data_IF_148202739624
#
_entry.id   IF_148202739624
#
_cell.length_a   1.000
_cell.length_b   1.000
_cell.length_c   1.000
_cell.angle_alpha   90.00
_cell.angle_beta   90.00
_cell.angle_gamma   90.00
#
_symmetry.space_group_name_H-M   'P 1'
#
loop_
_entity.id
_entity.type
_entity.pdbx_description
1 polymer ?
#
# COMPACT_ATOMS: atom_id res chain seq x y z
N UNK A 1 -5.25 -9.00 29.53
CA UNK A 1 -5.06 -7.82 28.16
C UNK A 1 -4.71 -9.36 26.78
N UNK A 2 -6.10 -9.20 26.48
CA UNK A 2 -5.77 -10.22 24.89
C UNK A 2 -4.92 -9.67 24.08
N UNK A 3 -3.81 -10.27 24.06
CA UNK A 3 -2.58 -10.12 23.13
C UNK A 3 -3.43 -9.56 21.50
N UNK A 4 -3.79 -7.91 21.57
CA UNK A 4 -4.25 -7.60 20.30
C UNK A 4 -3.30 -7.53 19.35
N UNK A 5 -3.87 -8.86 18.12
CA UNK A 5 -2.41 -8.65 17.18
C UNK A 5 -1.72 -7.50 16.89
N UNK A 6 -0.90 -7.79 15.75
CA UNK A 6 0.07 -6.73 14.96
C UNK A 6 -0.87 -6.09 13.86
N UNK A 7 -1.31 -6.79 13.55
CA UNK A 7 -1.97 -6.78 12.23
C UNK A 7 -3.94 -6.66 12.15
N UNK A 8 -4.28 -5.87 11.35
CA UNK A 8 -5.33 -5.06 10.92
C UNK A 8 -5.89 -5.43 9.55
N UNK A 9 -7.18 -5.98 9.56
CA UNK A 9 -7.89 -6.07 8.15
C UNK A 9 -8.42 -5.17 8.19
N UNK A 10 -8.73 -4.44 6.63
CA UNK A 10 -10.12 -3.72 6.63
C UNK A 10 -10.80 -4.48 5.81
N UNK A 11 -12.37 -4.51 6.09
CA UNK A 11 -13.30 -4.93 5.27
C UNK A 11 -14.16 -4.33 4.62
N UNK A 12 -14.07 -3.82 3.03
CA UNK A 12 -14.42 -3.24 2.53
C UNK A 12 -15.96 -4.04 1.91
N UNK A 13 -15.65 -4.74 0.70
CA UNK A 13 -15.99 -5.67 -0.03
C UNK A 13 -15.55 -6.90 0.10
N UNK A 14 -16.14 -7.70 0.82
CA UNK A 14 -15.35 -9.02 1.39
C UNK A 14 -13.73 -9.96 0.76
N UNK A 15 -12.98 -8.84 0.14
CA UNK A 15 -12.14 -9.47 -0.79
C UNK A 15 -11.24 -10.33 0.11
N UNK A 16 -11.23 -9.99 1.64
CA UNK A 16 -10.46 -10.83 2.08
C UNK A 16 -10.63 -11.76 2.95
N UNK A 17 -12.06 -11.66 2.94
CA UNK A 17 -12.44 -13.06 3.69
C UNK A 17 -12.85 -14.35 3.57
N UNK A 18 -12.49 -14.40 2.03
CA UNK A 18 -12.79 -16.00 1.30
C UNK A 18 -10.57 -16.42 2.06
N UNK A 19 -10.02 -15.64 2.29
CA UNK A 19 -8.43 -15.95 2.85
C UNK A 19 -8.30 -16.52 4.01
N UNK A 20 -8.51 -18.33 4.21
CA UNK A 20 -8.66 -18.28 5.42
C UNK A 20 -7.20 -18.99 6.70
N UNK A 21 -6.10 -18.46 5.83
CA UNK A 21 -4.83 -18.42 6.68
C UNK A 21 -4.96 -17.01 7.04
N UNK A 22 -5.40 -15.89 7.35
CA UNK A 22 -6.06 -14.73 8.19
C UNK A 22 -5.85 -15.11 9.16
N UNK A 23 -6.97 -16.34 9.30
CA UNK A 23 -7.71 -16.61 10.36
C UNK A 23 -6.40 -16.79 11.70
N UNK A 24 -5.24 -17.72 10.84
CA UNK A 24 -3.99 -18.13 11.93
C UNK A 24 -3.42 -17.23 12.24
N UNK A 25 -3.12 -15.55 11.83
CA UNK A 25 -2.57 -14.64 12.67
C UNK A 25 -3.32 -14.06 14.09
N UNK A 26 -2.99 -13.76 15.03
CA UNK A 26 -4.32 -12.67 15.83
C UNK A 26 -3.79 -11.29 14.98
N UNK A 27 -5.50 -10.85 15.17
CA UNK A 27 -5.59 -9.80 14.11
C UNK A 27 -6.80 -9.25 14.62
N UNK A 28 -6.70 -7.92 14.32
CA UNK A 28 -7.98 -6.69 14.35
C UNK A 28 -8.93 -6.76 13.31
N UNK A 29 -9.60 -7.04 12.59
CA UNK A 29 -10.87 -6.69 11.83
C UNK A 29 -11.70 -5.95 12.01
N UNK A 30 -11.83 -5.03 10.83
CA UNK A 30 -12.23 -3.60 11.20
C UNK A 30 -13.26 -3.58 9.29
N UNK A 31 -14.72 -3.57 10.10
CA UNK A 31 -15.76 -3.61 9.16
C UNK A 31 -16.03 -2.18 8.79
N UNK A 32 -15.50 -2.08 7.10
CA UNK A 32 -15.90 -1.18 6.63
C UNK A 32 -17.14 -1.04 5.49
N UNK A 33 -17.62 -2.26 5.23
CA UNK A 33 -18.52 -2.75 4.14
C UNK A 33 -19.68 -2.01 3.60
N UNK A 34 -20.11 -1.09 5.47
CA UNK A 34 -21.55 -0.45 5.42
C UNK A 34 -21.38 0.60 4.79
N UNK A 35 -19.62 1.60 4.52
CA UNK A 35 -20.07 2.90 4.03
C UNK A 35 -19.97 3.12 2.68
N UNK A 36 -20.94 3.74 2.38
CA UNK A 36 -21.38 4.06 0.90
C UNK A 36 -19.93 5.16 0.52
N UNK A 37 -20.50 5.34 -0.87
CA UNK A 37 -19.47 6.12 -1.86
C UNK A 37 -17.99 5.91 -1.80
N UNK A 38 -17.45 4.78 -1.12
CA UNK A 38 -15.75 4.33 -0.47
C UNK A 38 -15.10 3.69 -2.00
N UNK A 39 -15.68 3.43 -2.76
CA UNK A 39 -15.43 1.87 -3.78
C UNK A 39 -14.33 2.93 -4.91
N UNK A 40 -13.29 2.84 -5.17
CA UNK A 40 -12.38 3.37 -6.30
C UNK A 40 -12.71 5.25 -6.16
N UNK A 41 -13.76 5.66 -5.63
CA UNK A 41 -13.65 7.14 -5.04
C UNK A 41 -14.74 7.44 -3.86
N UNK A 42 -13.77 8.40 -3.15
CA UNK A 42 -14.30 8.11 -1.71
C UNK A 42 -14.82 9.88 -1.33
N UNK A 43 -15.99 10.31 -0.72
CA UNK A 43 -16.47 11.46 -0.73
C UNK A 43 -15.63 12.12 0.81
N UNK A 44 -15.80 13.43 1.00
CA UNK A 44 -15.11 13.64 2.48
C UNK A 44 -15.96 13.14 3.74
N UNK A 45 -17.53 13.06 3.45
CA UNK A 45 -18.29 12.24 4.62
C UNK A 45 -18.03 10.31 4.87
N UNK A 46 -17.52 10.63 4.03
CA UNK A 46 -17.11 8.89 3.79
C UNK A 46 -15.93 8.90 4.68
N UNK A 47 -14.99 9.48 3.87
CA UNK A 47 -13.57 9.25 4.99
C UNK A 47 -13.64 10.09 5.89
N UNK A 48 -13.93 11.04 6.34
CA UNK A 48 -14.47 11.09 7.72
C UNK A 48 -15.19 9.55 8.46
N UNK A 49 -16.26 9.17 7.90
CA UNK A 49 -16.39 7.68 8.51
C UNK A 49 -15.44 6.79 8.76
N UNK A 50 -14.57 6.33 7.57
CA UNK A 50 -13.08 5.58 7.53
C UNK A 50 -12.20 6.32 8.56
N UNK A 51 -12.41 7.24 8.93
CA UNK A 51 -10.79 8.30 9.61
C UNK A 51 -11.37 7.83 11.05
N UNK A 52 -12.90 8.08 11.72
CA UNK A 52 -12.96 7.70 12.70
C UNK A 52 -13.52 6.16 13.63
N UNK A 53 -13.70 5.38 12.47
CA UNK A 53 -13.49 4.04 12.50
C UNK A 53 -12.11 3.60 12.80
N UNK A 54 -11.16 3.84 12.12
CA UNK A 54 -9.93 3.89 11.91
C UNK A 54 -9.20 4.33 13.38
N UNK A 55 -9.77 5.60 14.25
CA UNK A 55 -9.01 6.04 15.48
C UNK A 55 -9.92 5.09 16.40
N UNK A 56 -11.19 4.58 16.24
CA UNK A 56 -12.32 4.07 17.49
C UNK A 56 -11.27 2.93 17.92
N UNK A 57 -11.77 1.87 16.50
CA UNK A 57 -10.92 0.53 16.60
C UNK A 57 -9.19 0.54 16.76
N UNK A 58 -8.51 1.68 16.98
CA UNK A 58 -6.99 1.41 17.34
C UNK A 58 -6.27 0.63 16.56
N UNK A 59 -6.48 0.89 15.00
CA UNK A 59 -5.80 0.17 13.97
C UNK A 59 -4.21 -0.02 13.99
N UNK A 60 -3.77 -1.26 13.99
CA UNK A 60 -2.57 -0.99 14.14
C UNK A 60 -1.44 -0.35 13.01
N UNK A 61 -0.30 -0.88 12.99
CA UNK A 61 0.92 -0.13 12.36
C UNK A 61 0.98 -0.97 11.32
N UNK A 62 0.49 -2.10 11.11
CA UNK A 62 0.51 -3.11 9.30
C UNK A 62 -0.85 -3.74 9.31
N UNK A 63 -1.38 -2.87 7.92
CA UNK A 63 -3.11 -3.01 7.58
C UNK A 63 -2.88 -3.84 6.58
N UNK A 64 -4.00 -4.59 5.92
CA UNK A 64 -4.58 -4.88 4.53
C UNK A 64 -5.54 -4.37 4.60
N UNK A 65 -5.45 -3.40 3.89
CA UNK A 65 -6.62 -2.82 2.78
C UNK A 65 -7.68 -3.22 2.33
N UNK A 66 -7.58 -4.46 1.39
CA UNK A 66 -8.24 -5.38 0.76
C UNK A 66 -8.02 -5.04 -1.06
N UNK A 67 -8.95 -4.83 -1.65
CA UNK A 67 -8.90 -4.37 -2.96
C UNK A 67 -8.32 -2.92 -3.20
N UNK A 68 -7.49 -2.91 -4.35
CA UNK A 68 -6.69 -1.65 -4.95
C UNK A 68 -7.58 -0.69 -4.87
N UNK A 69 -8.97 -0.57 -5.28
CA UNK A 69 -10.19 0.57 -5.27
C UNK A 69 -10.01 1.76 -3.88
N UNK A 70 -9.86 0.54 -2.48
CA UNK A 70 -9.66 1.30 -1.79
C UNK A 70 -7.89 1.71 -0.84
N UNK A 71 -6.88 1.81 -1.85
CA UNK A 71 -5.53 2.25 -1.68
C UNK A 71 -5.81 3.94 -1.40
N UNK A 72 -6.51 4.61 -1.28
CA UNK A 72 -6.80 5.98 -0.61
C UNK A 72 -6.85 5.88 0.56
N UNK A 73 -7.13 4.93 1.54
CA UNK A 73 -7.07 4.62 3.07
C UNK A 73 -5.73 4.65 3.50
N UNK A 74 -4.94 4.52 2.53
CA UNK A 74 -2.96 4.84 3.37
C UNK A 74 -2.98 5.91 3.45
N UNK A 75 -3.69 7.36 2.89
CA UNK A 75 -3.82 8.29 3.39
C UNK A 75 -3.92 8.58 4.21
N UNK A 76 -5.23 7.96 5.16
CA UNK A 76 -6.04 8.27 6.40
C UNK A 76 -4.84 7.40 7.32
N UNK A 77 -4.07 6.66 7.16
CA UNK A 77 -3.57 5.79 8.18
C UNK A 77 -1.98 6.29 8.08
N UNK A 78 -1.55 7.14 7.04
CA UNK A 78 -0.55 8.11 7.56
C UNK A 78 -0.76 9.31 8.11
N UNK A 79 -1.66 9.62 8.27
CA UNK A 79 -2.23 10.59 9.22
C UNK A 79 -1.92 10.91 10.31
N UNK A 80 -1.77 9.56 10.82
CA UNK A 80 -1.85 9.12 12.13
C UNK A 80 -0.45 9.52 12.94
N UNK A 81 0.78 9.44 11.58
CA UNK A 81 1.96 10.12 11.81
C UNK A 81 2.25 11.55 12.22
N UNK A 82 2.85 11.56 13.32
CA UNK A 82 2.86 13.32 14.06
C UNK A 82 4.26 13.69 13.95
N UNK A 83 5.15 12.92 12.95
CA UNK A 83 6.87 13.24 13.09
C UNK A 83 6.70 12.92 11.63
N UNK A 84 7.86 13.76 11.32
CA UNK A 84 8.40 13.58 9.58
C UNK A 84 8.89 11.93 8.73
N UNK A 85 8.28 11.93 8.23
CA UNK A 85 8.42 10.66 7.56
C UNK A 85 8.42 10.64 6.26
N UNK A 86 8.74 9.77 5.07
CA UNK A 86 9.11 9.31 3.65
C UNK A 86 7.98 8.44 3.64
N UNK A 87 7.86 8.24 2.19
CA UNK A 87 7.05 7.00 1.98
C UNK A 87 7.86 6.38 0.60
N UNK A 88 7.96 4.78 0.76
CA UNK A 88 7.83 4.43 -0.23
C UNK A 88 6.57 3.49 -0.86
N UNK A 89 6.29 3.79 -1.71
CA UNK A 89 5.15 3.01 -2.60
C UNK A 89 5.53 2.18 -3.60
N UNK A 90 4.92 0.59 -3.67
CA UNK A 90 5.13 -0.14 -4.57
C UNK A 90 4.31 -0.45 -5.12
N UNK A 91 3.81 0.42 -6.69
CA UNK A 91 2.80 0.22 -7.16
C UNK A 91 3.08 0.24 -8.88
N UNK A 92 2.23 -0.29 -9.71
CA UNK A 92 2.06 -0.26 -10.92
C UNK A 92 2.12 1.39 -11.55
N UNK A 93 0.63 2.40 -10.57
CA UNK A 93 0.44 3.36 -10.92
C UNK A 93 1.30 4.49 -9.81
N UNK A 94 1.09 5.35 -10.34
CA UNK A 94 2.15 6.90 -9.38
C UNK A 94 0.59 7.03 -8.36
N UNK A 95 -0.78 6.98 -8.37
CA UNK A 95 -1.83 7.60 -7.90
C UNK A 95 -1.59 8.95 -7.82
N UNK A 96 -1.25 9.75 -8.71
CA UNK A 96 -1.01 11.26 -8.37
C UNK A 96 -1.82 12.03 -9.28
N UNK A 97 -2.87 11.63 -9.92
CA UNK A 97 -4.21 12.26 -10.81
C UNK A 97 -4.65 12.86 -9.95
N UNK A 98 -4.65 14.51 -10.77
CA UNK A 98 -5.26 15.73 -9.93
C UNK A 98 -7.03 15.59 -9.91
N UNK A 99 -7.70 15.40 -9.03
CA UNK A 99 -9.13 15.16 -8.99
C UNK A 99 -10.01 16.21 -8.31
N UNK A 100 -9.01 17.26 -8.21
CA UNK A 100 -9.77 18.17 -7.45
C UNK A 100 -10.46 18.15 -6.07
N UNK A 101 -10.81 19.66 -5.90
CA UNK A 101 -11.51 19.32 -4.33
C UNK A 101 -12.41 18.61 -3.89
N UNK A 102 -12.20 18.09 -2.61
CA UNK A 102 -13.04 17.46 -2.09
C UNK A 102 -13.73 16.05 -2.69
N UNK A 103 -12.54 15.43 -3.03
CA UNK A 103 -12.72 13.67 -3.25
C UNK A 103 -11.52 13.44 -3.55
N UNK A 104 -11.27 11.82 -3.14
CA UNK A 104 -10.07 11.57 -2.92
C UNK A 104 -10.48 10.22 -3.54
N UNK A 105 -9.31 9.24 -4.40
CA UNK A 105 -9.34 8.23 -5.01
C UNK A 105 -8.23 7.31 -5.19
N UNK A 106 -7.95 6.11 -5.44
CA UNK A 106 -7.29 5.15 -5.29
C UNK A 106 -6.04 5.51 -6.72
N UNK A 107 -6.44 6.21 -7.53
CA UNK A 107 -5.58 6.86 -8.56
C UNK A 107 -5.12 8.47 -8.14
N UNK A 108 -5.06 8.64 -6.86
CA UNK A 108 -5.03 10.27 -6.65
C UNK A 108 -4.54 10.77 -5.20
N UNK A 109 -4.59 9.30 -4.39
CA UNK A 109 -3.78 9.94 -2.80
C UNK A 109 -2.83 10.22 -2.69
N UNK A 110 -1.63 9.97 -3.51
CA UNK A 110 -0.40 9.95 -3.34
C UNK A 110 -0.48 12.06 -3.57
N UNK A 111 -0.83 12.57 -4.61
CA UNK A 111 -0.98 13.98 -4.67
C UNK A 111 -1.61 14.70 -3.81
N UNK A 112 -2.92 14.00 -3.29
CA UNK A 112 -3.68 14.64 -2.05
C UNK A 112 -2.79 14.86 -0.51
N UNK A 113 -2.19 12.88 -0.52
CA UNK A 113 -1.33 13.42 0.26
C UNK A 113 -0.07 14.26 0.51
N UNK A 114 0.60 15.04 -0.76
CA UNK A 114 1.61 15.85 -0.55
C UNK A 114 1.19 17.32 0.16
N UNK A 115 -0.18 17.36 -0.80
CA UNK A 115 -0.62 18.44 -0.45
C UNK A 115 -1.07 19.00 0.57
N UNK A 116 -2.14 17.67 1.89
CA UNK A 116 -2.68 17.53 3.17
C UNK A 116 -1.89 16.98 4.12
N UNK A 117 -0.71 16.38 4.06
CA UNK A 117 0.03 15.65 5.22
C UNK A 117 1.39 16.58 5.31
N UNK A 118 1.22 17.34 6.21
CA UNK A 118 2.50 18.03 6.39
C UNK A 118 3.85 17.95 7.27
N UNK A 119 3.70 15.82 7.40
CA UNK A 119 4.64 15.48 7.96
C UNK A 119 5.53 14.51 6.57
N UNK A 120 4.52 14.50 5.67
CA UNK A 120 5.09 13.82 4.50
C UNK A 120 6.45 14.15 3.74
N UNK A 121 7.48 14.04 3.87
CA UNK A 121 8.84 14.47 3.46
C UNK A 121 8.93 14.01 1.70
N UNK A 122 9.14 12.99 1.63
CA UNK A 122 9.66 12.42 0.60
C UNK A 122 8.77 11.10 -0.17
N UNK A 123 8.43 11.05 -1.57
CA UNK A 123 8.09 9.99 -1.74
C UNK A 123 9.00 9.29 -2.81
N UNK A 124 8.75 8.05 -2.35
CA UNK A 124 9.68 7.12 -3.73
C UNK A 124 8.35 5.95 -3.83
N UNK A 125 8.37 6.10 -5.24
CA UNK A 125 7.44 5.03 -6.11
C UNK A 125 8.25 4.19 -7.15
N UNK A 126 7.79 2.36 -6.85
CA UNK A 126 8.93 1.58 -7.27
C UNK A 126 7.64 0.77 -7.86
N UNK A 127 8.16 0.40 -9.06
CA UNK A 127 7.32 -0.33 -9.92
C UNK A 127 6.65 0.26 -11.18
N UNK A 128 6.53 1.81 -11.27
CA UNK A 128 5.29 2.67 -11.74
C UNK A 128 5.93 2.25 -13.77
N UNK A 129 4.93 2.04 -13.98
CA UNK A 129 4.79 1.82 -15.65
C UNK A 129 5.37 3.76 -16.25
N UNK A 130 6.27 3.94 -16.91
CA UNK A 130 6.97 5.07 -18.02
C UNK A 130 5.69 6.04 -18.21
N UNK A 131 4.77 5.04 -18.78
CA UNK A 131 3.30 6.02 -19.29
C UNK A 131 2.44 6.37 -18.31
N UNK A 132 2.23 5.88 -17.27
CA UNK A 132 1.21 6.30 -16.39
C UNK A 132 1.84 7.40 -14.92
N UNK A 133 3.33 8.12 -15.20
CA UNK A 133 3.64 8.71 -14.65
C UNK A 133 2.46 10.48 -14.83
N UNK A 134 2.21 10.55 -13.70
CA UNK A 134 0.98 11.94 -13.72
C UNK A 134 2.25 12.86 -14.38
N UNK A 135 1.64 14.05 -15.42
CA UNK A 135 2.43 15.35 -15.64
C UNK A 135 2.21 16.78 -14.62
N UNK A 136 2.00 16.70 -13.29
CA UNK A 136 1.77 17.31 -12.29
C UNK A 136 2.92 17.83 -11.79
N UNK A 137 3.17 19.26 -12.00
CA UNK A 137 4.26 20.04 -11.85
C UNK A 137 4.59 20.02 -10.34
N UNK A 138 5.82 19.54 -10.13
CA UNK A 138 6.39 19.27 -8.73
C UNK A 138 5.82 20.25 -7.31
N UNK A 139 6.23 21.80 -8.24
CA UNK A 139 6.37 23.11 -7.90
C UNK A 139 5.09 23.22 -6.75
N UNK A 140 3.70 22.57 -7.43
CA UNK A 140 2.34 22.38 -6.80
C UNK A 140 2.39 21.38 -5.43
N UNK A 141 3.33 20.99 -4.62
CA UNK A 141 3.45 20.66 -3.53
C UNK A 141 4.56 21.06 -2.89
N UNK A 142 5.31 22.18 -2.96
CA UNK A 142 6.08 23.06 -2.51
C UNK A 142 7.48 22.68 -2.42
N UNK A 143 8.32 23.42 -1.98
CA UNK A 143 9.69 23.11 -2.78
C UNK A 143 10.50 22.26 -1.53
N UNK A 144 10.23 21.77 -0.47
CA UNK A 144 9.99 21.05 0.19
C UNK A 144 9.80 19.17 -0.02
N UNK A 145 8.79 19.40 -0.79
CA UNK A 145 8.55 18.06 -1.57
C UNK A 145 9.50 16.84 -2.52
N UNK A 146 9.71 16.36 -2.33
CA UNK A 146 10.74 15.65 -3.30
C UNK A 146 10.11 14.30 -3.72
N UNK A 147 9.73 13.74 -5.01
CA UNK A 147 9.57 12.42 -5.48
C UNK A 147 10.23 11.91 -6.11
N UNK A 148 10.68 10.66 -5.92
CA UNK A 148 11.34 9.96 -7.18
C UNK A 148 10.53 8.73 -7.96
N UNK A 149 10.71 7.94 -8.99
CA UNK A 149 10.38 7.27 -9.75
C UNK A 149 10.91 6.04 -9.82
N UNK A 150 10.95 4.93 -9.21
CA UNK A 150 11.99 3.72 -9.90
C UNK A 150 10.55 2.79 -10.71
N UNK A 151 11.23 3.08 -12.20
CA UNK A 151 10.42 3.09 -13.38
C UNK A 151 9.89 1.37 -13.36
N UNK A 152 9.33 0.65 -13.97
CA UNK A 152 9.49 -0.73 -14.31
C UNK A 152 10.30 -1.19 -15.27
N UNK A 153 10.76 -0.13 -16.07
CA UNK A 153 12.10 -0.66 -16.81
C UNK A 153 13.37 -0.03 -16.58
N UNK A 154 13.56 0.92 -15.16
CA UNK A 154 14.62 0.25 -14.11
C UNK A 154 14.51 -0.90 -13.55
N UNK A 155 13.80 -1.22 -12.96
CA UNK A 155 13.31 -2.73 -12.48
C UNK A 155 14.20 -3.78 -13.11
N UNK A 156 14.00 -3.33 -14.67
CA UNK A 156 14.21 -4.93 -15.56
C UNK A 156 15.37 -4.37 -15.84
N UNK A 157 16.46 -3.51 -15.93
CA UNK A 157 17.82 -3.15 -16.12
C UNK A 157 18.94 -2.71 -15.38
N UNK A 158 18.34 -2.27 -14.09
CA UNK A 158 19.38 -1.81 -13.40
C UNK A 158 19.56 -3.21 -12.08
N UNK A 159 20.89 -3.66 -11.76
CA UNK A 159 20.83 -4.56 -10.72
C UNK A 159 20.11 -4.20 -8.99
N UNK A 160 19.17 -4.62 -8.24
CA UNK A 160 18.54 -4.87 -7.55
C UNK A 160 19.15 -3.87 -6.29
N UNK A 161 20.38 -4.33 -6.15
CA UNK A 161 21.31 -3.84 -4.68
C UNK A 161 21.74 -1.94 -5.17
N UNK A 162 21.77 -1.60 -6.50
CA UNK A 162 22.25 -0.46 -7.42
C UNK A 162 20.59 0.70 -7.14
N UNK A 163 19.64 0.04 -7.73
CA UNK A 163 18.09 0.24 -7.21
C UNK A 163 18.07 0.57 -5.22
N UNK A 164 18.53 -0.30 -5.11
CA UNK A 164 18.19 -0.31 -3.18
C UNK A 164 19.25 1.16 -2.80
N UNK A 165 20.14 1.10 -3.23
CA UNK A 165 21.26 2.14 -2.73
C UNK A 165 21.06 3.81 -3.04
N UNK A 166 20.71 3.73 -4.87
CA UNK A 166 19.89 5.21 -5.07
C UNK A 166 18.65 5.50 -4.36
N UNK A 167 17.62 4.65 -4.11
CA UNK A 167 16.46 4.81 -2.82
C UNK A 167 17.18 5.34 -2.08
N UNK A 168 18.06 4.83 -0.94
CA UNK A 168 18.65 4.78 0.43
C UNK A 168 19.15 6.57 0.09
N UNK A 169 20.49 6.49 -1.15
CA UNK A 169 20.85 7.98 -1.83
C UNK A 169 19.95 9.29 -1.55
N UNK A 170 18.34 8.34 -2.34
CA UNK A 170 17.34 9.41 -2.31
C UNK A 170 16.22 10.40 -0.77
N UNK A 171 16.48 9.10 0.04
CA UNK A 171 15.39 9.06 1.09
C UNK A 171 17.16 9.59 1.99
N UNK A 172 18.35 10.15 2.00
CA UNK A 172 19.20 10.34 2.64
C UNK A 172 19.11 11.19 3.94
N UNK A 173 19.12 11.26 5.26
CA UNK A 173 18.92 12.11 6.34
C UNK A 173 17.16 11.48 7.09
N UNK A 174 16.53 10.67 5.77
CA UNK A 174 15.10 10.06 6.56
C UNK A 174 15.54 8.94 7.44
N UNK A 175 14.74 8.78 8.91
CA UNK A 175 14.67 8.00 9.46
C UNK A 175 13.56 6.86 9.58
N UNK A 176 12.54 7.85 9.46
CA UNK A 176 11.41 7.17 9.80
C UNK A 176 10.59 6.65 8.18
N UNK A 177 10.17 5.66 8.33
CA UNK A 177 9.66 5.23 6.67
C UNK A 177 8.40 4.35 6.51
N UNK A 178 7.42 5.06 5.64
CA UNK A 178 6.25 4.02 5.86
C UNK A 178 5.98 4.03 4.73
N UNK A 179 5.73 2.23 4.36
CA UNK A 179 5.39 1.31 3.44
C UNK A 179 4.48 1.84 2.52
N UNK A 180 4.12 1.28 1.75
CA UNK A 180 2.66 0.91 1.14
C UNK A 180 3.12 -0.06 -0.24
N UNK A 181 1.82 -1.01 -0.69
CA UNK A 181 1.80 -1.62 -1.29
C UNK A 181 1.23 -2.19 -1.89
N UNK A 182 0.75 -2.06 -3.38
CA UNK A 182 -0.27 -2.32 -4.17
C UNK A 182 0.29 -3.89 -4.20
N UNK A 183 -0.11 -4.77 -4.39
CA UNK A 183 0.17 -5.93 -5.50
C UNK A 183 0.21 -5.91 -6.81
N UNK A 184 -0.82 -4.97 -7.56
CA UNK A 184 -0.28 -4.63 -8.67
C UNK A 184 0.94 -4.87 -9.43
N UNK A 185 1.84 -3.97 -8.36
CA UNK A 185 3.18 -3.79 -8.62
C UNK A 185 3.94 -5.29 -9.02
N UNK A 186 3.42 -6.40 -8.82
CA UNK A 186 3.90 -7.88 -9.06
C UNK A 186 3.62 -8.29 -10.73
N UNK A 187 3.65 -9.13 -10.63
CA UNK A 187 3.98 -10.39 -12.14
C UNK A 187 2.42 -10.89 -11.83
N UNK A 188 1.27 -10.85 -12.79
CA UNK A 188 0.01 -11.40 -12.72
C UNK A 188 0.32 -12.97 -12.49
N UNK A 189 1.41 -13.95 -12.41
CA UNK A 189 1.77 -15.00 -12.12
C UNK A 189 1.91 -15.48 -10.68
N UNK A 190 2.33 -14.26 -10.18
CA UNK A 190 2.17 -13.81 -8.33
C UNK A 190 1.08 -13.20 -7.94
N UNK A 191 0.99 -12.61 -7.95
CA UNK A 191 -0.92 -11.76 -7.38
C UNK A 191 -1.61 -11.80 -8.60
N UNK A 192 -2.77 -11.60 -8.26
CA UNK A 192 -3.54 -11.27 -9.60
C UNK A 192 -4.60 -10.15 -9.35
N UNK A 193 -4.65 -9.01 -9.71
CA UNK A 193 -5.47 -7.66 -9.42
C UNK A 193 -6.65 -7.31 -10.32
N UNK A 194 -7.76 -6.72 -9.56
CA UNK A 194 -8.12 -5.93 -10.98
C UNK A 194 -8.31 -5.10 -11.47
N UNK A 195 -6.49 -4.45 -11.67
CA UNK A 195 -6.13 -3.32 -11.90
C UNK A 195 -5.41 -4.12 -12.83
N UNK A 196 -4.32 -3.06 -14.00
CA UNK A 196 -2.96 -3.45 -14.79
C UNK A 196 -2.25 -3.59 -14.09
N UNK A 197 -1.14 -4.93 -14.42
CA UNK A 197 -0.04 -5.07 -13.38
C UNK A 197 1.32 -4.94 -14.05
N UNK A 198 1.89 -5.04 -13.17
CA UNK A 198 3.60 -4.62 -13.22
C UNK A 198 4.28 -5.97 -13.48
N UNK A 199 5.71 -5.83 -13.00
CA UNK A 199 6.30 -6.96 -13.49
C UNK A 199 7.52 -7.05 -12.63
N UNK A 200 7.10 -6.46 -11.18
CA UNK A 200 7.93 -6.83 -10.13
C UNK A 200 8.13 -8.24 -9.85
N UNK A 201 8.79 -8.90 -9.24
CA UNK A 201 8.87 -10.37 -8.55
C UNK A 201 8.57 -9.97 -6.90
N UNK A 202 7.91 -11.30 -6.24
CA UNK A 202 7.52 -11.20 -5.00
C UNK A 202 9.33 -11.31 -4.45
N UNK A 203 10.19 -12.15 -4.82
CA UNK A 203 11.61 -11.81 -4.43
C UNK A 203 12.37 -10.52 -4.04
N UNK A 204 12.04 -9.61 -5.34
CA UNK A 204 12.51 -8.21 -5.47
C UNK A 204 11.85 -7.55 -4.53
N UNK A 205 10.78 -7.39 -4.24
CA UNK A 205 9.58 -6.79 -3.47
C UNK A 205 10.64 -6.93 -1.77
N UNK A 206 10.74 -8.36 -1.53
CA UNK A 206 11.01 -9.23 -0.20
C UNK A 206 12.44 -8.30 -0.06
N UNK A 207 13.34 -8.41 -0.98
CA UNK A 207 14.50 -7.87 -0.89
C UNK A 207 14.60 -6.42 -0.27
N UNK A 208 13.50 -5.69 -1.37
CA UNK A 208 13.92 -4.12 -0.86
C UNK A 208 13.04 -3.83 0.15
N UNK A 209 12.33 -4.63 1.11
CA UNK A 209 11.37 -4.61 2.26
C UNK A 209 12.56 -4.96 3.60
N UNK A 210 13.80 -5.92 3.58
CA UNK A 210 14.73 -6.36 4.18
C UNK A 210 15.41 -5.09 3.81
N UNK A 211 16.31 -4.89 3.23
CA UNK A 211 17.17 -3.37 2.90
C UNK A 211 16.67 -2.15 3.74
N UNK A 212 15.37 -1.86 3.32
CA UNK A 212 15.11 -1.06 3.98
C UNK A 212 14.71 -0.92 5.38
N UNK A 213 13.92 -1.93 6.02
CA UNK A 213 13.88 -1.91 7.24
C UNK A 213 15.30 -2.54 8.02
N UNK A 214 16.56 -2.50 7.57
CA UNK A 214 17.24 -2.46 7.83
C UNK A 214 18.08 -1.29 8.79
N UNK A 215 18.06 -0.28 7.32
CA UNK A 215 18.30 1.39 7.45
C UNK A 215 17.18 2.41 8.16
N UNK A 216 16.14 1.90 8.24
CA UNK A 216 14.83 3.36 8.58
C UNK A 216 13.93 2.31 9.72
N UNK A 217 13.55 3.03 10.36
CA UNK A 217 12.13 3.11 11.42
C UNK A 217 10.95 2.80 10.54
N UNK A 218 10.54 1.82 10.09
CA UNK A 218 9.01 1.82 9.95
C UNK A 218 8.33 1.72 10.46
N UNK A 219 7.61 3.01 10.36
CA UNK A 219 6.43 3.38 11.53
C UNK A 219 4.99 3.23 11.01
N UNK A 220 4.65 2.40 9.62
CA UNK A 220 3.72 1.86 9.22
C UNK A 220 3.55 1.35 8.05
N UNK A 221 3.02 0.48 8.11
CA UNK A 221 2.69 -0.60 6.54
C UNK A 221 1.09 -0.80 6.24
N UNK A 222 1.07 -0.69 4.77
CA UNK A 222 -0.08 -1.58 4.44
C UNK A 222 0.12 -2.62 2.89
N UNK A 223 -1.17 -2.95 2.94
CA UNK A 223 -1.37 -4.00 1.45
C UNK A 223 -2.35 -3.56 0.62
N UNK A 224 -2.37 -3.70 0.05
CA UNK A 224 -3.97 -3.74 -0.73
C UNK A 224 -3.69 -4.33 -2.38
N UNK A 225 -4.32 -4.50 -3.36
CA UNK A 225 -4.64 -4.93 -4.63
C UNK A 225 -5.01 -6.43 -4.15
N UNK A 226 -6.62 -6.53 -3.69
CA UNK A 226 -6.74 -7.56 -3.69
C UNK A 226 -7.68 -8.18 -5.34
N UNK A 227 -8.01 -9.60 -5.33
CA UNK A 227 -8.69 -10.13 -6.46
C UNK A 227 -10.12 -9.78 -5.70
N UNK A 228 -11.16 -8.88 -6.58
CA UNK A 228 -12.44 -8.64 -5.78
C UNK A 228 -13.14 -10.06 -6.82
N UNK A 229 -13.66 -11.10 -6.03
CA UNK A 229 -14.88 -12.24 -6.90
C UNK A 229 -16.32 -11.26 -7.26
N UNK A 230 -16.32 -11.13 -8.64
CA UNK A 230 -17.61 -10.88 -9.06
C UNK A 230 -18.51 -12.22 -8.46
N UNK A 231 -20.00 -12.01 -8.21
CA UNK A 231 -20.77 -12.99 -8.13
C UNK A 231 -20.80 -13.39 -9.61
N UNK A 232 -20.61 -13.08 -10.53
CA UNK A 232 -20.82 -13.39 -12.37
C UNK A 232 -19.89 -14.44 -12.06
N UNK A 233 -18.77 -14.81 -11.84
CA UNK A 233 -16.96 -14.97 -11.75
C UNK A 233 -17.00 -16.25 -10.74
N UNK A 234 -17.62 -15.81 -9.33
CA UNK A 234 -17.36 -16.97 -8.27
C UNK A 234 -17.45 -18.64 -8.59
N UNK A 235 -18.28 -18.83 -9.59
CA UNK A 235 -18.25 -20.26 -10.16
C UNK A 235 -16.86 -20.42 -11.05
N UNK A 236 -16.20 -19.47 -11.25
CA UNK A 236 -15.15 -20.48 -12.44
C UNK A 236 -13.66 -20.44 -11.22
N UNK A 237 -13.59 -21.79 -11.52
CA UNK A 237 -12.44 -22.74 -10.93
C UNK A 237 -11.25 -21.34 -10.70
N UNK A 238 -10.92 -20.66 -12.30
CA UNK A 238 -9.92 -19.76 -12.35
C UNK A 238 -9.73 -18.30 -11.18
N UNK A 239 -11.00 -18.22 -11.11
CA UNK A 239 -11.04 -16.78 -9.97
C UNK A 239 -10.85 -17.14 -8.48
N UNK A 240 -11.18 -18.73 -8.13
CA UNK A 240 -10.69 -19.04 -7.04
C UNK A 240 -9.05 -19.31 -7.14
N UNK A 241 -8.97 -19.37 -7.85
CA UNK A 241 -7.10 -19.76 -8.46
C UNK A 241 -6.23 -18.05 -7.55
N UNK A 242 -7.09 -17.29 -8.22
CA UNK A 242 -6.56 -15.85 -8.08
C UNK A 242 -6.85 -15.65 -6.72
N UNK A 243 -7.67 -15.66 -6.04
CA UNK A 243 -7.72 -15.66 -4.49
C UNK A 243 -6.82 -16.19 -3.80
N UNK A 244 -6.48 -17.46 -4.05
CA UNK A 244 -5.35 -18.54 -3.60
C UNK A 244 -4.05 -17.99 -4.09
N UNK A 245 -4.09 -17.57 -4.71
CA UNK A 245 -2.63 -16.47 -5.36
C UNK A 245 -2.16 -15.67 -4.45
N UNK A 246 -3.01 -14.73 -3.89
CA UNK A 246 -3.01 -13.35 -3.05
C UNK A 246 -3.23 -13.84 -2.13
N UNK A 247 -3.76 -14.74 -1.87
CA UNK A 247 -3.52 -15.88 -0.43
C UNK A 247 -2.20 -16.00 0.19
N UNK A 248 -1.56 -16.77 -0.98
CA UNK A 248 -0.31 -17.05 -0.80
C UNK A 248 1.01 -15.98 -0.51
N UNK A 249 0.57 -14.67 -1.54
CA UNK A 249 1.69 -13.35 -1.47
C UNK A 249 1.47 -12.83 -0.23
N UNK A 250 0.14 -12.85 0.64
CA UNK A 250 -0.21 -12.17 1.39
C UNK A 250 0.84 -12.60 3.04
N UNK A 251 0.42 -13.98 2.96
CA UNK A 251 0.82 -15.14 3.75
C UNK A 251 2.38 -14.38 3.84
N UNK A 252 3.05 -14.66 2.76
CA UNK A 252 4.66 -14.35 2.79
C UNK A 252 4.92 -13.80 3.12
N UNK A 253 4.34 -12.38 2.82
CA UNK A 253 4.66 -10.57 2.73
C UNK A 253 4.85 -10.27 4.48
N UNK A 254 3.32 -11.23 5.37
CA UNK A 254 3.09 -11.29 6.62
C UNK A 254 4.19 -12.03 7.42
N UNK A 255 4.18 -13.12 7.04
CA UNK A 255 5.32 -14.24 7.97
C UNK A 255 6.47 -13.31 7.74
N UNK A 256 7.25 -12.59 6.70
CA UNK A 256 8.22 -12.06 6.35
C UNK A 256 8.72 -11.26 7.29
N UNK A 257 7.90 -9.67 7.24
CA UNK A 257 7.70 -8.86 8.43
C UNK A 257 7.43 -9.24 10.01
N UNK A 258 6.95 -10.19 10.07
CA UNK A 258 6.69 -10.32 11.62
C UNK A 258 8.26 -11.22 12.09
N UNK A 259 8.90 -11.54 10.68
CA UNK A 259 10.37 -12.46 11.02
C UNK A 259 11.39 -11.36 11.49
N UNK A 260 10.80 -10.12 10.58
CA UNK A 260 11.96 -8.31 10.86
C UNK A 260 12.10 -8.07 11.90
N UNK A 261 10.47 -8.12 12.56
CA UNK A 261 10.34 -7.78 13.61
C UNK A 261 10.82 -8.27 14.59
N UNK A 262 10.76 -9.72 14.86
CA UNK A 262 11.84 -10.24 15.76
C UNK A 262 13.83 -10.08 15.66
N UNK A 263 13.41 -9.87 14.68
CA UNK A 263 15.18 -9.77 14.46
C UNK A 263 15.73 -8.06 14.94
N UNK A 264 14.87 -7.36 14.93
CA UNK A 264 15.01 -6.19 16.08
C UNK A 264 15.02 -5.80 17.26
N UNK A 265 14.36 -6.68 18.31
CA UNK A 265 13.88 -7.37 19.68
C UNK A 265 15.19 -7.46 19.58
#
# INVERSE_FOLDING_TARGET
>A
MEDSGKITFLNFDNSLTEQTFLQKFPHHWVDCSNIPHTNGFCEQDALDEIRNRLIKQNVQSFVLIGNGNYHYVTYLLMERIKKPFSLVLFDHHDDMVDQGEGLISCGSWVAYALKNNPFLQKVCIIGVNDHNISPIPLEHFGDHVKIKWVTKKILQQVPLYEIAQDVRTFLDNETNLYISIDKDVLYKKEAFTNWDQGNMSLVQLLYLLEDFAQHYEIVGMDICGEYLLDYRNEYHSISWEYVKMNELVNRVIIEFILELELKTL
#
